data_IF_505695295044
#
_entry.id   IF_505695295044
#
_cell.length_a   1.000
_cell.length_b   1.000
_cell.length_c   1.000
_cell.angle_alpha   90.00
_cell.angle_beta   90.00
_cell.angle_gamma   90.00
#
_symmetry.space_group_name_H-M   'P 1'
#
loop_
_entity.id
_entity.type
_entity.pdbx_description
1 polymer ?
#
# COMPACT_ATOMS: atom_id res chain seq x y z
N UNK A 1 9.93 28.89 -2.46
CA UNK A 1 9.04 28.25 -3.37
C UNK A 1 9.50 27.34 -2.31
N UNK A 2 7.72 27.40 -1.49
CA UNK A 2 7.44 26.37 -0.88
C UNK A 2 7.08 24.88 -1.10
N UNK A 3 7.85 24.07 -0.30
CA UNK A 3 7.78 22.67 -0.60
C UNK A 3 6.87 22.51 0.21
N UNK A 4 5.79 22.00 -1.01
CA UNK A 4 4.41 21.84 -0.80
C UNK A 4 5.02 19.73 -0.67
N UNK A 5 5.57 19.40 0.32
CA UNK A 5 5.98 18.38 1.16
C UNK A 5 5.12 18.59 2.14
N UNK A 6 4.37 17.20 2.36
CA UNK A 6 3.70 16.93 3.67
C UNK A 6 4.11 17.85 5.08
N UNK A 7 4.14 18.17 5.74
CA UNK A 7 4.62 19.55 6.90
C UNK A 7 5.52 18.58 7.81
N UNK A 8 4.63 16.82 8.01
CA UNK A 8 4.99 16.16 9.10
C UNK A 8 5.66 15.14 8.58
N UNK A 9 6.93 15.44 8.66
CA UNK A 9 7.61 14.15 8.94
C UNK A 9 7.43 12.97 9.43
N UNK A 10 6.90 12.18 8.73
CA UNK A 10 6.32 10.83 9.75
C UNK A 10 7.32 10.09 10.78
N UNK A 11 8.30 10.69 10.52
CA UNK A 11 9.55 10.02 11.86
C UNK A 11 10.67 10.92 11.91
N UNK A 12 11.01 11.47 12.61
CA UNK A 12 12.04 12.40 13.03
C UNK A 12 13.89 11.59 12.46
N UNK A 13 13.55 10.81 12.91
CA UNK A 13 14.92 9.87 12.33
C UNK A 13 15.15 8.92 10.81
N UNK A 14 16.01 10.06 9.92
CA UNK A 14 16.37 9.24 8.74
C UNK A 14 16.67 7.34 8.30
N UNK A 15 17.22 7.45 9.58
CA UNK A 15 18.29 6.24 9.72
C UNK A 15 17.31 5.09 9.98
N UNK A 16 15.90 5.42 11.11
CA UNK A 16 15.37 4.31 11.51
C UNK A 16 13.91 4.24 10.41
N UNK A 17 13.38 5.03 9.72
CA UNK A 17 12.47 5.45 8.72
C UNK A 17 12.96 4.49 7.44
N UNK A 18 14.45 4.45 7.52
CA UNK A 18 14.68 3.97 5.88
C UNK A 18 14.78 2.50 6.09
N UNK A 19 14.84 1.83 7.77
CA UNK A 19 14.65 0.72 7.88
C UNK A 19 12.70 0.17 8.26
N UNK A 20 12.12 1.15 8.82
CA UNK A 20 10.81 1.03 8.74
C UNK A 20 10.13 0.90 7.27
N UNK A 21 11.10 1.46 6.25
CA UNK A 21 10.27 1.34 4.85
C UNK A 21 10.51 0.85 4.20
N UNK A 22 11.83 -0.20 4.28
CA UNK A 22 11.85 -1.41 3.71
C UNK A 22 11.32 -2.67 4.11
N UNK A 23 10.84 -2.50 5.41
CA UNK A 23 10.46 -3.33 6.07
C UNK A 23 8.89 -3.35 5.46
N UNK A 24 8.40 -1.96 5.33
CA UNK A 24 6.84 -2.07 5.04
C UNK A 24 6.83 -2.57 3.47
N UNK A 25 7.29 -2.34 2.91
CA UNK A 25 7.58 -2.54 1.52
C UNK A 25 7.54 -4.08 1.36
N UNK A 26 8.92 -5.17 1.55
CA UNK A 26 8.64 -6.42 1.90
C UNK A 26 7.63 -7.24 2.24
N UNK A 27 7.25 -6.42 3.41
CA UNK A 27 5.86 -7.28 4.08
C UNK A 27 4.43 -6.87 2.87
N UNK A 28 4.55 -5.71 2.41
CA UNK A 28 3.41 -5.24 1.82
C UNK A 28 3.30 -6.11 0.26
N UNK A 29 4.71 -6.22 -0.22
CA UNK A 29 4.97 -6.93 -1.56
C UNK A 29 4.24 -8.31 -0.88
N UNK A 30 5.04 -9.03 0.34
CA UNK A 30 4.70 -10.23 0.43
C UNK A 30 3.10 -10.71 0.30
N UNK A 31 2.55 -9.48 1.10
CA UNK A 31 1.23 -10.10 1.21
C UNK A 31 -0.34 -9.91 0.05
N UNK A 32 0.40 -8.73 -0.61
CA UNK A 32 -0.34 -8.51 -1.83
C UNK A 32 0.16 -9.93 -2.88
N UNK A 33 1.17 -10.30 -3.09
CA UNK A 33 1.20 -11.69 -3.97
C UNK A 33 0.89 -12.80 -3.23
N UNK A 34 0.41 -12.76 -1.61
CA UNK A 34 -0.38 -13.96 -1.51
C UNK A 34 -1.93 -13.85 -1.58
N UNK A 35 -2.55 -12.41 -1.48
CA UNK A 35 -3.61 -12.29 -1.94
C UNK A 35 -3.94 -12.60 -3.48
N UNK A 36 -3.01 -12.14 -4.04
CA UNK A 36 -3.24 -12.32 -5.83
C UNK A 36 -3.15 -13.80 -5.87
N UNK A 37 -2.54 -14.45 -5.54
CA UNK A 37 -2.44 -15.72 -5.30
C UNK A 37 -3.32 -16.46 -5.15
N UNK A 38 -4.21 -16.25 -3.77
CA UNK A 38 -5.48 -16.60 -3.02
C UNK A 38 -6.71 -16.01 -4.51
N UNK A 39 -6.77 -14.92 -5.13
CA UNK A 39 -7.61 -14.21 -5.96
C UNK A 39 -6.95 -14.83 -7.28
N UNK A 40 -6.12 -15.70 -7.89
CA UNK A 40 -6.14 -16.66 -8.71
C UNK A 40 -6.82 -18.21 -8.62
N UNK A 41 -7.00 -18.07 -7.32
CA UNK A 41 -7.47 -19.50 -6.95
C UNK A 41 -8.63 -19.69 -6.87
N UNK A 42 -9.54 -18.55 -6.14
CA UNK A 42 -10.72 -18.41 -6.14
C UNK A 42 -11.19 -17.85 -7.78
N UNK A 43 -10.78 -17.23 -8.58
CA UNK A 43 -11.11 -17.30 -9.84
C UNK A 43 -11.91 -18.37 -10.71
N UNK A 44 -11.37 -19.46 -10.34
CA UNK A 44 -11.82 -21.03 -11.04
C UNK A 44 -12.58 -21.09 -10.13
N UNK A 45 -13.57 -21.05 -9.17
CA UNK A 45 -14.33 -21.28 -8.69
C UNK A 45 -15.59 -20.54 -7.90
N UNK A 46 -16.36 -20.24 -8.55
CA UNK A 46 -17.53 -19.59 -8.17
C UNK A 46 -18.08 -17.75 -8.76
N UNK A 47 -18.56 -17.57 -9.70
CA UNK A 47 -19.37 -16.16 -10.79
C UNK A 47 -20.81 -16.73 -10.07
N UNK A 48 -21.12 -16.08 -8.44
CA UNK A 48 -22.42 -15.62 -8.28
C UNK A 48 -22.04 -14.67 -7.07
N UNK A 49 -22.52 -13.53 -7.06
CA UNK A 49 -23.52 -13.67 -6.60
C UNK A 49 -24.01 -11.88 -6.45
N UNK A 50 -25.24 -11.32 -6.69
CA UNK A 50 -25.74 -10.16 -6.49
C UNK A 50 -24.66 -8.49 -7.39
N UNK A 51 -25.64 -8.21 -8.73
CA UNK A 51 -25.32 -7.49 -9.51
C UNK A 51 -24.68 -5.80 -8.97
N UNK A 52 -25.23 -5.66 -7.68
CA UNK A 52 -24.39 -4.43 -6.66
C UNK A 52 -23.58 -4.70 -5.91
N UNK A 53 -23.13 -5.70 -5.26
CA UNK A 53 -22.47 -6.20 -4.93
C UNK A 53 -20.76 -5.98 -5.54
N UNK A 54 -21.36 -6.93 -6.68
CA UNK A 54 -20.31 -7.18 -7.82
C UNK A 54 -19.58 -5.47 -8.90
N UNK A 55 -20.38 -4.42 -8.59
CA UNK A 55 -20.08 -3.36 -9.15
C UNK A 55 -19.13 -2.71 -8.36
N UNK A 56 -19.39 -2.53 -6.80
CA UNK A 56 -18.86 -2.09 -5.95
C UNK A 56 -17.42 -2.85 -6.04
N UNK A 57 -17.10 -3.80 -5.69
CA UNK A 57 -15.93 -4.76 -5.65
C UNK A 57 -15.47 -4.86 -6.80
N UNK A 58 -15.88 -4.49 -7.93
CA UNK A 58 -14.88 -4.49 -9.04
C UNK A 58 -14.88 -3.01 -9.31
N UNK A 59 -15.26 -2.19 -8.60
CA UNK A 59 -14.83 -1.06 -8.73
C UNK A 59 -13.44 -0.82 -7.98
N UNK A 60 -13.82 -1.35 -6.40
CA UNK A 60 -12.64 -1.75 -5.58
C UNK A 60 -11.18 -2.24 -6.08
N UNK A 61 -11.61 -3.00 -7.17
CA UNK A 61 -10.72 -3.89 -7.53
C UNK A 61 -9.41 -2.81 -8.98
N UNK A 62 -10.61 -2.09 -9.38
CA UNK A 62 -9.93 -0.91 -10.29
C UNK A 62 -8.70 0.10 -9.25
N UNK A 63 -9.58 0.56 -8.45
CA UNK A 63 -8.81 1.21 -7.65
C UNK A 63 -7.30 1.07 -6.63
N UNK A 64 -7.44 -0.46 -6.83
CA UNK A 64 -6.27 -1.09 -6.42
C UNK A 64 -5.69 -1.54 -7.17
N UNK A 65 -5.68 -1.64 -8.20
CA UNK A 65 -5.25 -1.28 -9.66
C UNK A 65 -4.39 -0.33 -9.99
N UNK A 66 -4.95 1.08 -9.84
CA UNK A 66 -4.82 2.78 -10.05
C UNK A 66 -3.72 2.71 -8.98
N UNK A 67 -3.82 2.38 -7.48
CA UNK A 67 -3.02 2.57 -6.29
C UNK A 67 -2.00 1.84 -6.50
N UNK A 68 -2.11 0.69 -7.10
CA UNK A 68 -1.02 -0.79 -7.48
C UNK A 68 0.18 0.29 -8.32
N UNK A 69 -0.59 0.79 -9.81
CA UNK A 69 0.44 1.54 -10.47
C UNK A 69 1.37 2.84 -10.07
N UNK A 70 0.08 3.44 -9.31
CA UNK A 70 1.04 4.63 -8.39
C UNK A 70 2.16 4.51 -7.26
N UNK A 71 2.13 3.78 -6.49
CA UNK A 71 3.05 2.71 -6.12
C UNK A 71 3.81 2.40 -6.73
N UNK A 72 4.07 1.47 -7.47
CA UNK A 72 5.20 1.21 -8.64
C UNK A 72 6.14 2.27 -9.14
N UNK A 73 5.32 3.41 -9.52
CA UNK A 73 5.61 4.66 -9.88
C UNK A 73 6.22 5.25 -8.97
N UNK A 74 6.27 5.59 -7.64
CA UNK A 74 6.35 6.05 -6.74
C UNK A 74 7.65 5.16 -6.08
N UNK A 75 7.62 4.58 -5.97
CA UNK A 75 8.98 3.43 -5.87
C UNK A 75 9.52 3.80 -7.03
N UNK A 76 9.58 3.79 -8.65
CA UNK A 76 10.89 4.09 -9.45
C UNK A 76 11.07 5.50 -9.56
N UNK A 77 10.60 6.55 -8.83
CA UNK A 77 11.23 8.02 -8.22
C UNK A 77 11.80 7.93 -7.60
N UNK A 78 11.12 7.15 -6.76
CA UNK A 78 12.22 7.22 -5.74
C UNK A 78 13.99 6.68 -5.82
N UNK A 79 13.55 5.39 -6.24
CA UNK A 79 15.06 4.79 -6.88
C UNK A 79 16.19 5.46 -8.41
N UNK A 80 15.06 6.80 -8.89
CA UNK A 80 15.50 7.13 -9.95
C UNK A 80 16.54 8.52 -8.88
N UNK A 81 15.88 8.99 -8.21
CA UNK A 81 16.36 10.36 -7.31
C UNK A 81 17.35 9.64 -6.40
N UNK A 82 17.57 8.73 -5.88
CA UNK A 82 18.33 7.84 -5.28
C UNK A 82 19.68 8.00 -6.03
N UNK A 83 19.80 6.79 -7.20
CA UNK A 83 20.52 7.12 -7.94
C UNK A 83 21.53 8.02 -8.33
N UNK A 84 20.87 9.41 -8.87
CA UNK A 84 21.31 10.97 -8.60
C UNK A 84 21.80 10.85 -7.35
N UNK A 85 21.72 10.54 -6.49
CA UNK A 85 22.16 10.87 -4.82
C UNK A 85 21.43 11.76 -4.41
N UNK A 86 20.64 12.42 -5.13
CA UNK A 86 19.16 12.39 -4.21
C UNK A 86 18.38 11.55 -3.12
N UNK A 87 18.14 12.56 -1.75
CA UNK A 87 17.65 11.55 -1.09
C UNK A 87 15.82 12.12 -0.87
N UNK A 88 15.30 12.00 -1.82
CA UNK A 88 13.71 12.84 -1.42
C UNK A 88 12.93 11.47 -0.63
N UNK A 89 12.75 11.52 0.49
CA UNK A 89 12.19 11.20 1.55
C UNK A 89 10.54 11.08 1.16
N UNK A 90 10.06 12.11 0.81
CA UNK A 90 8.41 12.56 0.70
C UNK A 90 7.84 10.77 -0.61
N UNK A 91 9.14 10.88 -2.02
CA UNK A 91 8.52 9.91 -2.65
C UNK A 91 8.28 8.66 -2.01
N UNK A 92 9.30 8.00 -1.19
CA UNK A 92 9.03 6.87 0.09
C UNK A 92 8.03 7.14 0.76
N UNK A 93 7.96 8.27 1.11
CA UNK A 93 6.45 8.26 2.40
C UNK A 93 4.99 7.93 1.13
N UNK A 94 4.82 9.10 0.36
CA UNK A 94 4.20 8.25 -0.64
C UNK A 94 3.90 7.20 -1.35
N UNK A 95 4.91 6.35 -1.69
CA UNK A 95 4.62 5.27 -2.33
C UNK A 95 4.56 4.27 -0.52
N UNK A 96 5.24 4.66 0.43
CA UNK A 96 4.06 3.69 1.76
C UNK A 96 2.73 3.95 1.52
N UNK A 97 2.50 5.21 1.58
CA UNK A 97 1.05 5.64 1.50
C UNK A 97 0.22 4.46 0.39
N UNK A 98 0.46 5.27 -0.91
CA UNK A 98 0.12 4.45 -1.98
C UNK A 98 0.02 2.75 -1.92
N UNK A 99 1.12 2.15 -1.05
CA UNK A 99 1.02 0.89 -1.06
C UNK A 99 -0.17 0.13 -0.12
N UNK A 100 -0.47 1.45 0.99
CA UNK A 100 -1.53 0.62 2.19
C UNK A 100 -2.83 1.10 1.41
N UNK A 101 -3.02 1.82 0.62
CA UNK A 101 -4.28 1.89 -0.08
C UNK A 101 -4.43 0.97 -0.90
N UNK A 102 -3.44 0.45 -2.11
CA UNK A 102 -3.58 -0.93 -2.83
C UNK A 102 -4.11 -1.76 -1.78
N UNK A 103 -3.47 -1.65 -0.64
CA UNK A 103 -3.88 -3.28 0.10
C UNK A 103 -5.17 -2.86 0.64
N UNK A 104 -5.99 -1.82 0.96
CA UNK A 104 -6.87 -1.48 1.52
C UNK A 104 -7.87 -1.96 0.62
N UNK A 105 -8.10 -1.00 -0.57
CA UNK A 105 -8.88 -1.51 -1.82
C UNK A 105 -8.70 -2.88 -2.29
N UNK A 106 -7.72 -3.61 -2.13
CA UNK A 106 -7.51 -5.07 -2.96
C UNK A 106 -8.20 -6.06 -1.65
N UNK A 107 -8.07 -6.10 -0.24
CA UNK A 107 -9.45 -6.09 0.59
C UNK A 107 -10.64 -5.86 0.32
N UNK A 108 -10.87 -5.02 0.27
CA UNK A 108 -12.35 -4.86 0.33
C UNK A 108 -12.93 -5.24 -1.35
N UNK A 109 -11.92 -5.38 -2.06
CA UNK A 109 -12.47 -5.87 -3.20
C UNK A 109 -12.47 -7.63 -3.37
N UNK A 110 -11.68 -8.30 -2.27
CA UNK A 110 -12.01 -9.46 -1.96
C UNK A 110 -12.44 -10.02 -0.66
N UNK A 111 -13.45 -9.51 -0.04
CA UNK A 111 -14.21 -9.81 1.01
C UNK A 111 -15.05 -8.57 1.15
N UNK A 112 -15.32 -7.58 0.15
CA UNK A 112 -16.61 -6.57 0.66
C UNK A 112 -15.99 -5.32 1.36
N UNK A 113 -17.23 -4.79 1.94
CA UNK A 113 -16.67 -3.88 3.13
C UNK A 113 -16.31 -4.30 4.48
N UNK A 114 -16.49 -5.74 4.21
CA UNK A 114 -15.64 -6.70 6.31
C UNK A 114 -14.04 -6.96 5.80
N UNK A 115 -13.48 -6.36 4.46
CA UNK A 115 -12.18 -6.63 4.06
C UNK A 115 -11.24 -5.54 4.58
N UNK A 116 -12.38 -4.38 5.50
CA UNK A 116 -11.65 -3.60 5.94
C UNK A 116 -10.89 -4.07 7.37
N UNK A 117 -11.52 -4.78 8.20
CA UNK A 117 -11.44 -6.03 9.03
C UNK A 117 -10.39 -6.90 9.14
N UNK A 118 -10.21 -7.59 8.31
CA UNK A 118 -9.28 -8.78 7.20
C UNK A 118 -8.21 -7.51 6.93
N UNK A 119 -7.61 -6.38 7.19
CA UNK A 119 -6.45 -5.70 6.60
C UNK A 119 -5.37 -6.71 7.45
N UNK A 120 -4.34 -6.70 7.14
CA UNK A 120 -3.45 -7.78 8.11
C UNK A 120 -2.83 -6.46 8.71
N UNK A 121 -3.11 -6.97 10.20
CA UNK A 121 -2.02 -5.45 10.81
C UNK A 121 -0.96 -5.43 11.15
N UNK A 122 -0.73 -5.88 10.61
CA UNK A 122 0.97 -5.78 10.26
C UNK A 122 1.62 -4.40 9.71
N UNK A 123 1.02 -4.16 8.04
CA UNK A 123 1.65 -2.77 7.42
C UNK A 123 1.11 -2.03 8.26
N UNK A 124 0.07 -1.57 9.00
CA UNK A 124 -0.54 -0.68 10.34
C UNK A 124 0.17 -0.52 11.28
N UNK A 125 0.50 -2.07 11.99
CA UNK A 125 1.57 -1.37 13.09
C UNK A 125 2.86 -1.36 12.80
N UNK A 126 3.14 -1.71 11.84
CA UNK A 126 4.70 -0.89 11.52
C UNK A 126 4.67 0.29 10.86
N UNK A 127 3.01 0.84 10.50
CA UNK A 127 3.30 2.25 10.30
C UNK A 127 2.95 3.04 11.85
N UNK A 128 1.97 2.21 12.87
CA UNK A 128 1.96 3.29 14.25
C UNK A 128 2.79 2.79 14.93
N UNK A 129 3.64 2.07 14.68
CA UNK A 129 5.60 2.05 15.62
C UNK A 129 5.65 2.70 15.15
N UNK A 130 5.93 3.20 13.86
CA UNK A 130 6.54 4.36 13.52
C UNK A 130 6.01 5.69 14.07
N UNK A 131 5.31 6.32 14.08
CA UNK A 131 4.08 6.83 15.05
C UNK A 131 4.35 7.33 16.24
N UNK A 132 4.33 6.32 16.81
CA UNK A 132 4.49 5.99 18.80
C UNK A 132 5.70 5.66 18.96
N UNK A 133 6.89 6.61 19.44
CA UNK A 133 7.79 6.05 19.89
C UNK A 133 7.57 5.63 21.47
N UNK A 134 7.71 4.29 22.08
CA UNK A 134 8.15 3.79 22.64
C UNK A 134 9.54 3.48 23.08
#
# INVERSE_FOLDING_TARGET
MQQIGFTYKFLADNRKFKKVALRYHNVLVSILFALLRFVFRRGNNEIFDVYTFASFRWMMGILAGMMASTYSMALGVHAYYKAIGSSDRVYEEMAMFFGFLTLLFFSINLFGFWGIIWLPGFPLIVLVSAIIPF
#
